data_IF_195747651304
#
_entry.id   IF_195747651304
#
_cell.length_a   1.000
_cell.length_b   1.000
_cell.length_c   1.000
_cell.angle_alpha   90.00
_cell.angle_beta   90.00
_cell.angle_gamma   90.00
#
_symmetry.space_group_name_H-M   'P 1'
#
loop_
_entity.id
_entity.type
_entity.pdbx_description
1 polymer ?
#
# COMPACT_ATOMS: atom_id res chain seq x y z
N UNK A 1 8.60 -17.87 -2.78
CA UNK A 1 7.10 -17.55 -4.30
C UNK A 1 7.90 -16.21 -5.03
N UNK A 2 7.44 -16.74 -6.33
CA UNK A 2 8.28 -15.66 -7.61
C UNK A 2 7.13 -14.46 -7.76
N UNK A 3 5.89 -14.27 -6.65
CA UNK A 3 4.70 -13.15 -6.56
C UNK A 3 5.34 -11.39 -6.62
N UNK A 4 6.46 -11.78 -6.45
CA UNK A 4 6.99 -10.22 -6.85
C UNK A 4 8.03 -9.81 -7.33
N UNK A 5 7.98 -10.73 -8.41
CA UNK A 5 9.64 -10.84 -9.22
C UNK A 5 9.38 -9.94 -10.38
N UNK A 6 9.61 -8.50 -10.58
CA UNK A 6 9.92 -7.87 -11.52
C UNK A 6 8.19 -6.78 -12.17
N UNK A 7 7.32 -7.04 -10.56
CA UNK A 7 5.98 -6.00 -10.40
C UNK A 7 6.60 -4.80 -9.78
N UNK A 8 5.60 -3.78 -10.33
CA UNK A 8 6.12 -2.47 -10.02
C UNK A 8 5.22 -2.21 -8.47
N UNK A 9 5.46 -1.80 -7.61
CA UNK A 9 5.08 -1.67 -6.37
C UNK A 9 5.22 -0.63 -5.91
N UNK A 10 3.94 0.06 -5.63
CA UNK A 10 4.00 1.38 -4.71
C UNK A 10 3.38 0.94 -3.02
N UNK A 11 4.12 1.78 -2.31
CA UNK A 11 3.97 1.72 -1.04
C UNK A 11 3.47 3.22 -0.35
N UNK A 12 2.36 3.45 0.22
CA UNK A 12 1.43 4.39 0.34
C UNK A 12 1.83 4.28 2.45
N UNK A 13 2.67 5.71 2.73
CA UNK A 13 2.59 5.28 3.79
C UNK A 13 3.30 5.12 4.83
N UNK A 14 5.07 5.10 4.15
CA UNK A 14 5.73 3.57 4.21
C UNK A 14 5.91 3.68 5.66
N UNK A 15 6.24 4.49 5.74
CA UNK A 15 6.86 4.69 7.64
C UNK A 15 8.62 3.93 7.96
N UNK A 16 8.67 2.65 8.39
CA UNK A 16 9.68 1.99 8.60
C UNK A 16 9.71 1.44 7.29
N UNK A 17 9.14 1.20 6.39
CA UNK A 17 9.31 0.33 5.16
C UNK A 17 9.12 -1.13 5.38
N UNK A 18 8.78 -1.68 6.19
CA UNK A 18 8.85 -3.28 6.44
C UNK A 18 7.96 -4.09 4.95
N UNK A 19 7.04 -3.35 4.40
CA UNK A 19 6.36 -4.18 3.44
C UNK A 19 7.32 -4.00 1.88
N UNK A 20 7.61 -2.35 1.63
CA UNK A 20 8.31 -2.63 0.70
C UNK A 20 9.80 -2.89 1.00
N UNK A 21 10.74 -3.27 1.74
CA UNK A 21 11.91 -3.91 2.10
C UNK A 21 11.26 -5.67 1.56
N UNK A 22 10.63 -5.95 1.97
CA UNK A 22 9.54 -7.46 1.86
C UNK A 22 9.37 -7.39 0.39
N UNK A 23 9.00 -6.61 0.00
CA UNK A 23 8.83 -6.50 -1.55
C UNK A 23 10.08 -6.64 -2.69
N UNK A 24 10.57 -5.81 -2.28
CA UNK A 24 12.14 -5.45 -2.83
C UNK A 24 12.96 -7.31 -2.64
N UNK A 25 13.46 -7.30 -1.52
CA UNK A 25 13.94 -8.29 -1.19
C UNK A 25 13.26 -9.85 -2.41
N UNK A 26 12.13 -9.76 -2.85
CA UNK A 26 11.59 -10.74 -3.25
C UNK A 26 11.36 -10.17 -4.73
N UNK A 27 12.36 -9.48 -5.22
CA UNK A 27 12.57 -8.79 -6.79
C UNK A 27 11.72 -8.20 -7.44
N UNK A 28 10.66 -7.39 -6.24
CA UNK A 28 9.74 -6.37 -6.94
C UNK A 28 10.68 -5.51 -7.24
N UNK A 29 10.07 -4.21 -8.30
CA UNK A 29 10.56 -2.71 -8.57
C UNK A 29 9.57 -1.83 -7.40
N UNK A 30 10.37 -1.35 -6.55
CA UNK A 30 9.43 -0.67 -5.65
C UNK A 30 9.80 0.73 -5.33
N UNK A 31 8.27 1.37 -5.11
CA UNK A 31 8.48 3.04 -5.03
C UNK A 31 7.95 3.02 -3.53
N UNK A 32 8.42 3.16 -2.20
CA UNK A 32 8.12 3.77 -1.08
C UNK A 32 8.05 4.58 -0.53
N UNK A 33 6.80 5.12 -0.40
CA UNK A 33 6.37 6.97 -0.27
C UNK A 33 6.06 7.29 0.96
N UNK A 34 6.29 8.14 1.20
CA UNK A 34 5.23 8.75 2.79
C UNK A 34 5.85 10.50 2.44
N UNK A 35 4.40 11.02 3.62
CA UNK A 35 4.88 12.52 3.47
C UNK A 35 5.98 13.19 4.25
N UNK A 36 6.15 12.35 5.22
CA UNK A 36 7.23 12.97 6.40
C UNK A 36 8.07 12.81 5.51
N UNK A 37 9.51 13.93 5.58
CA UNK A 37 10.60 13.37 5.29
C UNK A 37 11.56 12.71 5.86
N UNK A 38 11.06 12.65 7.77
CA UNK A 38 11.93 11.94 8.74
C UNK A 38 11.48 10.48 8.36
N UNK A 39 10.12 10.16 8.39
CA UNK A 39 9.71 8.65 7.74
C UNK A 39 10.65 8.09 6.54
N UNK A 40 11.08 8.99 5.59
CA UNK A 40 11.84 8.79 4.08
C UNK A 40 13.58 8.42 4.88
N UNK A 41 13.92 9.49 5.71
CA UNK A 41 15.09 9.23 6.35
C UNK A 41 15.35 8.10 7.10
N UNK A 42 14.55 7.77 7.64
CA UNK A 42 14.16 6.33 8.55
C UNK A 42 14.21 5.10 7.57
N UNK A 43 13.59 5.32 6.43
CA UNK A 43 13.43 4.11 5.34
C UNK A 43 14.74 4.11 4.82
N UNK A 44 15.37 5.00 4.33
CA UNK A 44 16.67 4.29 3.25
C UNK A 44 17.62 3.84 4.29
N UNK A 45 17.89 4.02 5.73
CA UNK A 45 18.99 3.69 6.45
C UNK A 45 17.95 2.20 6.59
N UNK A 46 16.98 1.93 6.80
CA UNK A 46 16.36 0.74 6.79
C UNK A 46 16.77 -0.27 5.72
N UNK A 47 16.27 0.20 4.10
CA UNK A 47 16.29 -0.59 2.90
C UNK A 47 18.11 -0.52 2.97
N UNK A 48 19.16 0.25 3.24
CA UNK A 48 20.50 -0.17 3.22
C UNK A 48 21.00 -1.07 4.14
N UNK A 49 20.07 -0.99 5.23
CA UNK A 49 20.42 -2.65 6.36
C UNK A 49 20.41 -3.52 6.20
N UNK A 50 18.96 -3.62 5.51
CA UNK A 50 18.56 -4.88 4.90
C UNK A 50 18.80 -5.57 3.41
N UNK A 51 19.85 -4.57 3.00
CA UNK A 51 20.16 -4.39 1.60
C UNK A 51 19.08 -4.79 0.42
N UNK A 52 18.23 -4.01 0.67
CA UNK A 52 16.71 -3.83 -0.29
C UNK A 52 17.34 -2.93 -1.05
N UNK A 53 16.94 -3.33 -2.29
CA UNK A 53 17.40 -1.94 -3.71
C UNK A 53 15.66 -1.48 -3.46
N UNK A 54 15.25 -0.14 -3.73
CA UNK A 54 14.28 0.78 -3.47
C UNK A 54 14.50 1.68 -4.00
N UNK A 55 13.02 2.78 -4.93
CA UNK A 55 13.54 3.95 -5.07
C UNK A 55 11.91 4.56 -3.59
N UNK A 56 12.51 5.84 -3.51
CA UNK A 56 12.16 6.33 -2.32
C UNK A 56 11.17 7.76 -2.76
N UNK A 57 10.13 7.97 -2.62
CA UNK A 57 9.55 9.86 -2.77
C UNK A 57 8.54 9.81 -1.74
N UNK A 58 9.16 11.92 -1.40
CA UNK A 58 7.97 12.08 -0.78
C UNK A 58 6.37 12.75 -1.34
N UNK A 59 5.47 12.12 -0.53
CA UNK A 59 4.08 12.46 -2.04
C UNK A 59 3.06 12.37 -0.37
N UNK A 60 2.76 13.60 -0.59
CA UNK A 60 1.06 13.57 0.48
C UNK A 60 -0.11 13.09 -0.34
N UNK A 61 -1.16 12.57 -0.37
CA UNK A 61 -2.44 11.61 -0.84
C UNK A 61 -3.34 13.00 -1.63
N UNK A 62 -3.26 14.27 -0.70
CA UNK A 62 -3.78 15.50 -1.50
C UNK A 62 -3.29 15.88 -2.79
N UNK A 63 -2.16 15.64 -3.11
CA UNK A 63 -1.07 16.26 -3.95
C UNK A 63 -0.50 15.05 -4.82
N UNK A 64 -1.15 13.71 -5.10
CA UNK A 64 -1.26 12.37 -5.54
C UNK A 64 -0.09 12.29 -7.06
N UNK A 65 0.00 13.85 -7.80
CA UNK A 65 0.28 13.55 -9.02
C UNK A 65 2.00 12.87 -8.87
N UNK A 66 3.07 12.67 -8.10
CA UNK A 66 3.69 12.01 -8.36
C UNK A 66 4.12 10.37 -8.81
N UNK A 67 2.60 9.72 -7.52
CA UNK A 67 1.69 8.19 -7.36
C UNK A 67 1.58 8.33 -9.10
N UNK A 68 0.66 9.02 -9.32
CA UNK A 68 -0.09 8.71 -10.43
C UNK A 68 0.69 8.61 -12.05
N UNK A 69 1.24 9.52 -11.60
CA UNK A 69 2.74 9.06 -12.48
C UNK A 69 3.36 8.09 -13.37
N UNK A 70 3.46 7.33 -11.78
CA UNK A 70 3.87 5.77 -11.93
C UNK A 70 2.60 4.91 -11.88
N UNK A 71 1.41 5.50 -11.95
CA UNK A 71 0.18 4.12 -12.69
C UNK A 71 0.42 3.64 -13.25
N UNK A 72 -0.48 2.81 -14.03
CA UNK A 72 -0.82 1.41 -13.35
C UNK A 72 0.33 0.93 -12.10
N UNK A 73 -0.38 0.93 -10.90
CA UNK A 73 0.83 -0.54 -10.58
C UNK A 73 0.48 -1.18 -10.40
N UNK A 74 1.27 -2.87 -10.50
CA UNK A 74 1.16 -3.77 -10.21
C UNK A 74 0.28 -4.39 -8.82
N UNK A 75 0.90 -3.45 -7.74
CA UNK A 75 0.85 -3.50 -6.59
C UNK A 75 0.82 -2.35 -5.70
N UNK A 76 -0.27 -1.90 -4.98
CA UNK A 76 -0.36 -1.18 -4.12
C UNK A 76 -0.48 -1.72 -2.13
N UNK A 77 0.69 -1.07 -1.47
CA UNK A 77 0.72 -1.56 -0.28
C UNK A 77 0.53 -0.50 0.63
N UNK A 78 -0.20 -0.39 1.64
CA UNK A 78 -0.96 -0.09 2.83
C UNK A 78 -0.38 -0.49 3.95
N UNK A 79 -0.03 0.24 4.72
CA UNK A 79 0.43 -0.78 6.35
C UNK A 79 -0.17 0.26 7.28
N UNK A 80 -1.42 -0.16 8.21
CA UNK A 80 -1.34 0.50 9.70
C UNK A 80 -2.15 2.53 9.09
N UNK A 81 -2.44 2.90 7.88
CA UNK A 81 -2.71 4.22 7.46
C UNK A 81 -3.71 4.55 8.07
N UNK A 82 -4.69 3.67 8.27
CA UNK A 82 -6.53 3.98 8.74
C UNK A 82 -6.64 4.80 10.04
N UNK A 83 -5.22 5.33 10.81
CA UNK A 83 -5.18 5.94 12.08
C UNK A 83 -6.31 7.51 12.35
N UNK A 84 -6.18 8.30 11.18
CA UNK A 84 -7.22 9.75 10.44
C UNK A 84 -7.79 9.31 9.48
N UNK A 85 -9.02 10.45 10.08
CA UNK A 85 -10.49 10.36 9.39
C UNK A 85 -10.10 11.34 8.35
N UNK A 86 -9.17 12.01 7.78
CA UNK A 86 -9.22 11.82 6.24
C UNK A 86 -8.35 11.07 5.45
N UNK A 87 -7.66 9.99 6.07
CA UNK A 87 -7.16 8.94 5.05
C UNK A 87 -8.19 8.31 4.58
N UNK A 88 -9.41 7.67 4.91
CA UNK A 88 -10.69 7.22 4.38
C UNK A 88 -10.89 7.73 3.22
N UNK A 89 -11.20 9.01 2.78
CA UNK A 89 -11.68 9.87 1.77
C UNK A 89 -10.32 10.01 1.17
N UNK A 90 -9.23 10.35 1.28
CA UNK A 90 -7.96 10.59 0.36
C UNK A 90 -7.76 8.52 -0.29
N UNK A 91 -8.01 7.80 0.51
CA UNK A 91 -7.78 6.73 -0.25
C UNK A 91 -8.47 6.04 -1.01
N UNK A 92 -9.77 6.26 -0.74
CA UNK A 92 -11.06 5.69 -1.50
C UNK A 92 -10.97 6.42 -2.87
N UNK A 93 -10.76 8.05 -2.72
CA UNK A 93 -10.39 8.98 -4.20
C UNK A 93 -9.56 8.39 -4.78
N UNK A 94 -8.18 7.82 -4.07
CA UNK A 94 -6.37 7.35 -4.65
C UNK A 94 -6.58 6.09 -5.28
N UNK A 95 -6.96 4.81 -4.56
CA UNK A 95 -6.63 3.88 -4.90
C UNK A 95 -7.21 3.17 -6.14
N UNK A 96 -8.59 3.98 -6.68
CA UNK A 96 -9.03 3.88 -8.06
C UNK A 96 -7.85 4.11 -9.34
N UNK A 97 -7.26 5.04 -9.09
CA UNK A 97 -6.34 5.59 -9.71
C UNK A 97 -5.29 4.90 -10.41
N UNK A 98 -4.79 4.21 -8.73
CA UNK A 98 -3.52 3.76 -8.65
C UNK A 98 -3.18 2.27 -9.37
N UNK A 99 -4.05 1.73 -9.03
CA UNK A 99 -4.48 0.46 -10.10
C UNK A 99 -5.34 0.01 -11.03
N UNK A 100 -4.56 -0.64 -12.27
CA UNK A 100 -6.05 -1.26 -13.33
C UNK A 100 -6.77 -2.32 -12.48
N UNK A 101 -6.99 -3.05 -13.75
CA UNK A 101 -8.59 -4.22 -13.53
C UNK A 101 -6.83 -5.83 -13.16
N UNK A 102 -5.48 -5.38 -13.47
CA UNK A 102 -4.60 -6.16 -13.27
C UNK A 102 -4.19 -6.26 -11.96
N UNK A 103 -4.40 -4.99 -11.25
CA UNK A 103 -3.47 -4.86 -10.47
C UNK A 103 -3.99 -5.25 -9.34
N UNK A 104 -3.43 -5.11 -7.92
CA UNK A 104 -4.22 -5.38 -6.46
C UNK A 104 -3.36 -4.27 -5.21
N UNK A 105 -4.29 -3.76 -4.05
CA UNK A 105 -4.27 -3.29 -3.11
C UNK A 105 -4.15 -4.18 -2.03
N UNK A 106 -3.12 -4.29 -0.92
CA UNK A 106 -2.86 -5.28 0.17
C UNK A 106 -2.64 -4.24 1.44
N UNK A 107 -4.00 -3.78 1.46
CA UNK A 107 -4.46 -3.36 2.78
C UNK A 107 -4.01 -4.12 4.69
N UNK A 108 -3.41 -3.22 5.17
CA UNK A 108 -2.82 -4.38 6.32
C UNK A 108 -3.29 -3.44 7.66
N UNK A 109 -4.46 -3.89 8.40
CA UNK A 109 -4.54 -2.97 9.44
C UNK A 109 -4.89 -3.95 10.61
N UNK A 110 -4.81 -3.76 12.28
CA UNK A 110 -4.71 -3.98 13.29
C UNK A 110 -6.19 -4.17 13.78
N UNK A 111 -7.47 -3.26 13.35
CA UNK A 111 -8.45 -3.69 13.69
C UNK A 111 -9.01 -2.18 13.68
N UNK A 112 -8.38 -1.04 13.22
CA UNK A 112 -8.70 0.50 13.22
C UNK A 112 -9.88 0.88 13.56
N UNK A 113 -10.36 1.99 14.05
CA UNK A 113 -11.86 2.31 14.40
C UNK A 113 -12.32 2.60 12.81
N UNK A 114 -11.48 2.95 12.12
CA UNK A 114 -11.75 3.53 10.75
C UNK A 114 -12.29 2.65 9.81
N UNK A 115 -11.70 1.18 9.84
CA UNK A 115 -11.27 0.44 8.66
C UNK A 115 -12.79 0.03 8.51
N UNK A 116 -13.91 -0.37 9.67
CA UNK A 116 -15.32 -0.68 9.20
C UNK A 116 -15.84 0.65 7.90
N UNK A 117 -15.37 1.54 8.49
CA UNK A 117 -16.12 2.71 7.29
C UNK A 117 -15.25 2.50 5.79
N UNK A 118 -14.50 2.39 5.82
CA UNK A 118 -13.42 2.13 4.56
C UNK A 118 -14.00 0.89 3.47
N UNK A 119 -13.68 0.09 4.63
CA UNK A 119 -14.23 -1.10 3.99
C UNK A 119 -15.24 -1.43 3.08
N UNK A 120 -16.81 -0.70 3.81
CA UNK A 120 -17.81 -0.64 3.55
C UNK A 120 -17.94 0.16 2.21
N UNK A 121 -17.57 1.32 2.34
CA UNK A 121 -17.24 2.59 0.81
C UNK A 121 -16.52 1.70 0.03
N UNK A 122 -15.89 1.26 -0.32
CA UNK A 122 -14.54 0.30 -0.31
C UNK A 122 -15.54 -0.75 -1.29
N UNK A 123 -16.17 -1.46 -0.85
CA UNK A 123 -17.02 -2.65 -1.45
C UNK A 123 -18.08 -2.36 -2.75
N UNK A 124 -18.16 -0.93 -2.64
CA UNK A 124 -18.74 -0.86 -3.99
C UNK A 124 -17.65 -1.18 -5.04
N UNK A 125 -17.15 -0.77 -5.27
CA UNK A 125 -16.05 -0.92 -6.42
C UNK A 125 -15.25 -1.59 -6.40
N UNK A 126 -14.93 -2.33 -5.03
CA UNK A 126 -13.75 -3.32 -5.14
C UNK A 126 -14.12 -4.91 -4.46
N UNK A 127 -13.97 -5.86 -4.88
CA UNK A 127 -13.82 -7.30 -4.37
C UNK A 127 -12.72 -7.06 -3.48
N UNK A 128 -13.21 -7.48 -1.98
CA UNK A 128 -12.23 -7.41 -0.81
C UNK A 128 -12.10 -8.98 -0.23
N UNK A 129 -11.07 -9.27 -0.30
CA UNK A 129 -10.76 -10.91 0.78
C UNK A 129 -9.72 -10.58 1.75
N UNK A 130 -10.39 -10.67 2.70
CA UNK A 130 -9.52 -10.92 4.44
C UNK A 130 -8.87 -11.86 4.50
N UNK A 131 -7.69 -11.93 4.67
CA UNK A 131 -6.83 -12.73 5.47
C UNK A 131 -6.47 -12.15 6.73
N UNK A 132 -6.47 -13.02 7.82
CA UNK A 132 -6.14 -12.59 9.40
C UNK A 132 -4.57 -13.70 9.34
N UNK A 133 -3.51 -12.71 9.83
CA UNK A 133 -1.98 -12.99 10.45
C UNK A 133 -2.80 -14.77 11.46
N UNK A 134 -2.32 -16.16 10.62
CA UNK A 134 -2.37 -16.70 11.34
C UNK A 134 -1.73 -17.27 12.81
N UNK A 135 -0.38 -16.07 12.96
CA UNK A 135 -0.07 -16.35 14.31
C UNK A 135 -0.48 -16.01 15.32
N UNK A 136 -0.64 -14.16 15.25
CA UNK A 136 -0.70 -13.51 16.05
C UNK A 136 -2.65 -13.23 16.43
N UNK A 137 -3.10 -13.54 15.43
CA UNK A 137 -4.78 -12.81 15.04
C UNK A 137 -4.71 -11.88 14.77
N UNK A 138 -3.89 -10.56 15.42
CA UNK A 138 -4.49 -8.90 15.75
C UNK A 138 -4.31 -8.66 14.29
N UNK A 139 -3.57 -8.46 13.30
CA UNK A 139 -3.62 -7.69 12.07
C UNK A 139 -4.40 -8.87 10.75
N UNK A 140 -5.09 -8.13 10.13
CA UNK A 140 -5.53 -8.71 9.29
C UNK A 140 -4.82 -7.61 7.53
N UNK A 141 -5.17 -8.97 6.54
CA UNK A 141 -4.77 -8.24 5.34
C UNK A 141 -5.71 -8.47 4.48
N UNK A 142 -5.76 -7.09 4.05
CA UNK A 142 -7.38 -6.88 2.97
C UNK A 142 -6.38 -6.97 1.90
N UNK A 143 -7.06 -7.85 0.65
CA UNK A 143 -7.03 -7.90 -0.70
C UNK A 143 -7.98 -6.96 -1.70
N UNK A 144 -7.94 -6.06 -1.93
CA UNK A 144 -8.99 -5.17 -2.84
C UNK A 144 -8.23 -5.58 -4.68
N UNK A 145 -9.21 -5.79 -5.08
CA UNK A 145 -9.13 -6.03 -6.80
C UNK A 145 -10.23 -5.15 -7.32
N UNK A 146 -10.06 -4.40 -8.05
CA UNK A 146 -11.34 -3.90 -9.05
C UNK A 146 -12.25 -4.68 -9.30
N UNK A 147 -13.73 -4.53 -9.15
CA UNK A 147 -14.57 -5.11 -10.00
C UNK A 147 -14.50 -4.84 -11.49
N UNK A 148 -14.53 -6.09 -12.56
CA UNK A 148 -14.84 -5.90 -13.58
C UNK A 148 -16.25 -5.12 -13.79
N UNK A 149 -15.93 -4.41 -14.89
CA UNK A 149 -17.65 -3.66 -15.63
C UNK A 149 -17.81 -5.11 -15.59
N UNK A 150 -19.35 -5.15 -15.49
CA UNK A 150 -20.21 -6.13 -16.18
C UNK A 150 -20.64 -5.76 -17.68
#
# INVERSE_FOLDING_TARGET
GKAWRGRRVLELGCGLALPSIAAALRGGRVLATDWSPDALALLAENARRNGAPLETARCSWGEPEPLLAGAPWDAVLAADVLYERRNVGLLLDLLPRLVDGGGEVLLADPGRPLLASFLEAAAEDWRIERRVDPVSQRVSVFRLRRRSAA
#
